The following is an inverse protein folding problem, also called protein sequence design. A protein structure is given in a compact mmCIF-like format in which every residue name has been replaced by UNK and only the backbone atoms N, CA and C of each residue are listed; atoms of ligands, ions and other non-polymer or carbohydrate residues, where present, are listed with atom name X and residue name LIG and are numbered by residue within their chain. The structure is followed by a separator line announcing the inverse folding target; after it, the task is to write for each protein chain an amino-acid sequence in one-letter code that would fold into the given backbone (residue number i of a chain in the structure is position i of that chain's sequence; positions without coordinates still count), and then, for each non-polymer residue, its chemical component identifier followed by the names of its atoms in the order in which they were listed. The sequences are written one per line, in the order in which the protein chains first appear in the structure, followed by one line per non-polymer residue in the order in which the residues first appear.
data_IF_890905050416
#
_entry.id   IF_890905050416
#
_cell.length_a   1.000
_cell.length_b   1.000
_cell.length_c   1.000
_cell.angle_alpha   90.00
_cell.angle_beta   90.00
_cell.angle_gamma   90.00
#
_symmetry.space_group_name_H-M   'P 1'
#
loop_
_entity.id
_entity.type
_entity.pdbx_description
1 polymer ?
#
# COMPACT_ATOMS: atom_id res chain seq x y z
N UNK A 1 4.87 12.72 -23.80
CA UNK A 1 5.07 13.72 -22.34
C UNK A 1 6.01 13.07 -21.66
N UNK A 2 6.99 14.15 -20.85
CA UNK A 2 7.86 13.31 -19.81
C UNK A 2 7.55 13.86 -18.35
N UNK A 3 7.69 12.96 -17.56
CA UNK A 3 7.41 13.65 -15.89
C UNK A 3 8.89 13.46 -15.39
N UNK A 4 9.75 14.34 -14.91
CA UNK A 4 10.88 14.65 -14.14
C UNK A 4 10.56 13.67 -12.85
N UNK A 5 10.91 12.63 -12.74
CA UNK A 5 11.40 11.96 -11.67
C UNK A 5 12.54 12.16 -10.73
N UNK A 6 12.45 12.34 -9.46
CA UNK A 6 13.87 12.51 -8.85
C UNK A 6 14.32 11.51 -8.45
N UNK A 7 15.83 10.97 -8.84
CA UNK A 7 16.04 9.81 -8.89
C UNK A 7 16.62 9.57 -7.23
N UNK A 8 16.27 9.02 -6.85
CA UNK A 8 16.56 8.57 -5.19
C UNK A 8 17.64 7.61 -4.52
N UNK A 9 17.22 6.64 -6.03
CA UNK A 9 18.89 5.46 -6.08
C UNK A 9 20.28 6.31 -5.63
N UNK A 10 20.09 7.10 -6.28
CA UNK A 10 21.51 8.21 -6.50
C UNK A 10 21.85 8.65 -4.42
N UNK A 11 20.97 9.01 -3.95
CA UNK A 11 21.06 9.20 -2.73
C UNK A 11 21.61 8.45 -1.63
N UNK A 12 21.55 6.80 -2.07
CA UNK A 12 21.82 5.92 -1.17
C UNK A 12 23.62 5.83 -0.46
N UNK A 13 24.08 6.90 -1.48
CA UNK A 13 25.88 6.94 -0.96
C UNK A 13 25.93 7.57 0.44
N UNK A 14 24.58 8.38 0.66
CA UNK A 14 24.89 9.27 1.85
C UNK A 14 23.61 8.81 3.53
N UNK A 15 23.12 7.65 3.36
CA UNK A 15 22.81 6.92 4.55
C UNK A 15 23.62 6.65 5.74
N UNK A 16 25.11 6.64 5.49
CA UNK A 16 26.03 6.53 6.56
C UNK A 16 25.89 7.98 7.46
N UNK A 17 25.78 8.83 6.24
CA UNK A 17 25.80 10.80 7.36
C UNK A 17 24.80 11.00 7.29
N UNK A 18 23.10 10.07 7.54
CA UNK A 18 22.35 10.88 7.72
C UNK A 18 21.36 9.85 8.93
N UNK A 19 20.69 10.86 9.44
CA UNK A 19 19.60 9.96 10.37
C UNK A 19 19.30 8.90 9.75
N UNK A 20 19.08 7.55 11.00
CA UNK A 20 18.17 6.22 10.53
C UNK A 20 16.89 6.60 9.81
N UNK A 21 16.25 7.99 10.19
CA UNK A 21 14.96 7.90 9.59
C UNK A 21 15.17 8.56 7.74
N UNK A 22 15.72 9.51 8.26
CA UNK A 22 16.24 9.59 6.47
C UNK A 22 16.59 8.64 5.39
N UNK A 23 17.80 7.92 6.28
CA UNK A 23 17.90 6.61 5.41
C UNK A 23 17.18 5.78 5.34
N UNK A 24 16.15 5.65 5.93
CA UNK A 24 14.87 4.75 5.40
C UNK A 24 13.69 5.23 4.47
N UNK A 25 13.87 6.53 4.64
CA UNK A 25 12.96 7.07 3.73
C UNK A 25 13.64 7.44 2.77
N UNK A 26 15.02 7.35 2.17
CA UNK A 26 15.72 7.14 1.19
C UNK A 26 15.42 5.92 0.38
N UNK A 27 15.40 4.76 1.09
CA UNK A 27 15.39 3.76 0.64
C UNK A 27 13.74 3.39 -0.24
N UNK A 28 12.65 3.51 0.79
CA UNK A 28 11.19 4.08 0.31
C UNK A 28 11.02 4.81 -0.91
N UNK A 29 11.84 5.90 -0.64
CA UNK A 29 11.74 6.44 -2.45
C UNK A 29 12.22 6.01 -3.14
N UNK A 30 13.46 5.51 -3.05
CA UNK A 30 14.36 4.85 -3.92
C UNK A 30 13.39 3.79 -4.51
N UNK A 31 13.08 3.16 -4.12
CA UNK A 31 12.22 1.82 -4.63
C UNK A 31 10.92 2.11 -5.29
N UNK A 32 10.15 3.67 -4.66
CA UNK A 32 9.02 3.91 -5.50
C UNK A 32 9.82 4.79 -7.29
N UNK A 33 10.74 5.49 -6.52
CA UNK A 33 11.26 6.23 -8.07
C UNK A 33 12.20 5.42 -9.42
N UNK A 34 12.72 4.03 -8.60
CA UNK A 34 12.72 3.08 -9.65
C UNK A 34 12.00 2.45 -10.38
N UNK A 35 10.94 1.82 -9.65
CA UNK A 35 9.75 1.25 -9.83
C UNK A 35 8.45 1.61 -9.60
N UNK A 36 7.57 2.96 -10.03
CA UNK A 36 6.38 3.44 -9.52
C UNK A 36 5.31 1.96 -9.63
N UNK A 37 4.96 2.39 -8.45
CA UNK A 37 3.61 1.80 -7.69
C UNK A 37 2.19 2.06 -8.91
N UNK A 38 2.22 3.24 -8.92
CA UNK A 38 1.38 3.77 -10.28
C UNK A 38 1.96 4.37 -11.33
N UNK A 39 1.15 4.32 -12.70
CA UNK A 39 1.34 5.15 -13.94
C UNK A 39 0.43 5.03 -14.75
N UNK A 40 -0.41 6.22 -15.16
CA UNK A 40 -1.59 6.15 -15.81
C UNK A 40 -2.37 5.89 -15.32
N UNK A 41 -2.93 6.50 -13.82
CA UNK A 41 -3.77 5.62 -13.66
C UNK A 41 -3.88 3.98 -12.96
N UNK A 42 -3.09 3.56 -13.57
CA UNK A 42 -3.06 1.88 -13.00
C UNK A 42 -1.45 1.41 -12.35
N UNK A 43 -2.07 0.85 -11.63
CA UNK A 43 -0.94 -0.17 -10.47
C UNK A 43 -0.30 -1.10 -11.54
N UNK A 44 1.18 -0.43 -11.36
CA UNK A 44 1.91 -1.15 -12.32
C UNK A 44 2.88 -2.15 -11.81
N UNK A 45 2.57 -2.37 -10.83
CA UNK A 45 3.59 -3.61 -10.07
C UNK A 45 2.10 -4.77 -9.48
N UNK A 46 3.14 -5.76 -8.53
CA UNK A 46 2.21 -6.54 -8.40
C UNK A 46 1.51 -6.38 -6.71
N UNK A 47 0.08 -7.02 -6.78
CA UNK A 47 -0.87 -6.34 -5.27
C UNK A 47 0.23 -7.07 -4.15
N UNK A 48 1.41 -8.27 -4.14
CA UNK A 48 1.64 -8.43 -3.08
C UNK A 48 3.25 -7.52 -3.28
N UNK A 49 3.97 -7.05 -4.68
CA UNK A 49 5.14 -5.69 -3.82
C UNK A 49 3.76 -4.68 -3.62
N UNK A 50 2.69 -4.12 -3.89
CA UNK A 50 2.12 -3.08 -3.58
C UNK A 50 1.93 -3.04 -1.90
N UNK A 51 1.23 -4.15 -1.27
CA UNK A 51 1.44 -4.69 0.04
C UNK A 51 2.31 -4.57 0.85
N UNK A 52 3.62 -4.95 0.75
CA UNK A 52 5.14 -4.72 1.21
C UNK A 52 5.47 -3.45 0.68
N UNK A 53 5.18 -2.60 0.33
CA UNK A 53 5.51 -1.18 0.18
C UNK A 53 4.23 -0.46 0.87
N UNK A 54 3.23 -0.59 1.21
CA UNK A 54 2.11 -0.29 2.31
C UNK A 54 2.50 -0.35 3.48
N UNK A 55 3.33 -1.66 3.97
CA UNK A 55 3.84 -2.45 5.35
C UNK A 55 5.42 -1.74 5.77
N UNK A 56 5.76 -1.17 4.22
CA UNK A 56 7.00 -0.72 4.87
C UNK A 56 6.84 1.23 5.01
N UNK A 57 6.00 1.73 4.42
CA UNK A 57 5.18 3.29 5.14
C UNK A 57 4.53 3.21 6.57
N UNK A 58 3.86 2.21 6.32
CA UNK A 58 3.38 1.93 7.99
C UNK A 58 4.76 1.70 9.31
N UNK A 59 5.72 0.65 8.32
CA UNK A 59 6.55 0.75 9.47
C UNK A 59 7.10 1.90 9.37
N UNK A 60 7.35 2.56 8.71
CA UNK A 60 8.29 4.33 8.79
C UNK A 60 7.51 5.11 9.71
N UNK A 61 6.01 5.22 9.23
CA UNK A 61 5.56 5.97 10.13
C UNK A 61 5.43 5.78 11.63
N UNK A 62 5.59 4.18 11.78
CA UNK A 62 5.40 3.61 13.86
C UNK A 62 6.43 4.02 14.00
N UNK A 63 7.90 3.90 13.47
CA UNK A 63 9.32 3.65 13.79
C UNK A 63 9.69 5.08 14.20
N UNK A 64 8.96 6.17 13.21
CA UNK A 64 9.69 7.29 12.93
C UNK A 64 9.18 8.79 13.13
N UNK A 65 7.75 8.56 14.33
CA UNK A 65 6.56 9.72 14.44
C UNK A 65 7.09 10.89 14.01
N UNK A 66 8.37 11.62 15.04
CA UNK A 66 8.96 12.71 14.97
C UNK A 66 10.04 12.95 13.61
N UNK A 67 10.25 11.90 12.68
CA UNK A 67 10.76 12.24 11.53
C UNK A 67 10.20 13.99 10.98
N UNK A 68 10.41 14.68 10.10
CA UNK A 68 9.88 15.53 9.13
C UNK A 68 9.71 15.16 8.27
N UNK A 69 9.68 13.98 7.96
CA UNK A 69 9.47 12.94 6.91
C UNK A 69 7.71 12.59 7.46
N UNK A 70 7.61 12.11 8.18
CA UNK A 70 6.13 11.26 9.07
C UNK A 70 4.95 11.93 8.14
N UNK A 71 4.83 13.15 8.32
CA UNK A 71 3.46 13.25 7.73
C UNK A 71 3.53 13.20 6.39
N UNK A 72 4.46 13.46 5.34
CA UNK A 72 4.84 13.23 4.21
C UNK A 72 4.39 11.19 3.77
N UNK A 73 5.24 10.34 4.85
CA UNK A 73 5.00 9.10 3.86
C UNK A 73 3.69 8.53 4.82
N UNK A 74 2.68 9.43 6.29
CA UNK A 74 1.40 9.38 6.46
C UNK A 74 0.60 9.45 5.33
N UNK A 75 0.86 10.13 4.61
CA UNK A 75 -0.29 10.52 3.39
C UNK A 75 -0.22 9.81 2.42
N UNK A 76 1.16 9.15 1.96
CA UNK A 76 1.20 8.10 1.30
C UNK A 76 0.57 6.84 1.47
N UNK A 77 0.95 6.36 2.67
CA UNK A 77 0.37 5.28 3.44
C UNK A 77 -0.99 5.03 3.30
N UNK A 78 -1.74 6.37 3.77
CA UNK A 78 -3.03 6.34 3.30
C UNK A 78 -3.54 6.56 2.03
N UNK A 79 -2.84 6.80 0.79
CA UNK A 79 -2.89 6.23 -0.57
C UNK A 79 -2.86 5.02 -0.97
N UNK A 80 -1.85 4.53 -0.78
CA UNK A 80 -1.18 3.24 -0.31
C UNK A 80 -2.41 2.38 0.14
N UNK A 81 -3.06 2.37 1.25
CA UNK A 81 -4.19 1.97 1.84
C UNK A 81 -5.83 2.25 1.23
N UNK A 82 -5.71 3.32 0.22
CA UNK A 82 -6.57 3.17 -0.56
C UNK A 82 -6.37 2.26 -1.80
N UNK A 83 -5.20 2.20 -2.17
CA UNK A 83 -4.92 1.44 -3.51
C UNK A 83 -5.13 -0.06 -3.50
N UNK A 84 -4.95 -0.12 -1.88
CA UNK A 84 -4.91 -1.70 -1.88
C UNK A 84 -6.46 -2.40 -1.99
N UNK A 85 -6.80 -1.33 -0.79
CA UNK A 85 -8.70 -1.30 -0.86
C UNK A 85 -9.92 -1.64 -1.85
N UNK A 86 -9.31 -0.53 -3.19
CA UNK A 86 -10.28 -0.23 -3.94
C UNK A 86 -9.73 -0.68 -5.81
N UNK A 87 -8.03 -0.33 -5.52
CA UNK A 87 -7.23 -0.63 -6.94
C UNK A 87 -7.22 0.94 -6.87
N UNK A 88 -6.89 1.03 -8.28
CA UNK A 88 -6.81 2.61 -9.17
C UNK A 88 -8.03 2.42 -10.68
N UNK A 89 -8.31 3.56 -11.17
CA UNK A 89 -9.34 3.55 -12.44
C UNK A 89 -8.81 2.80 -13.42
N UNK A 90 -8.01 2.58 -13.44
CA UNK A 90 -6.97 1.33 -14.69
C UNK A 90 -6.88 -0.40 -14.25
N UNK A 91 -7.38 -0.59 -13.07
CA UNK A 91 -6.29 -1.78 -12.25
C UNK A 91 -7.17 -1.11 -10.86
N UNK A 92 -8.72 -1.96 -10.99
CA UNK A 92 -9.49 -1.92 -9.74
C UNK A 92 -9.12 -3.13 -9.23
N UNK A 93 -9.40 -3.23 -8.13
CA UNK A 93 -9.22 -4.64 -7.02
C UNK A 93 -10.49 -4.99 -7.03
N UNK A 94 -11.38 -4.48 -7.64
CA UNK A 94 -13.02 -5.64 -7.96
C UNK A 94 -13.14 -5.32 -9.55
N UNK A 95 -13.69 -6.97 -9.83
CA UNK A 95 -14.35 -6.45 -11.65
C UNK A 95 -15.26 -5.42 -11.85
N UNK A 96 -15.15 -5.03 -12.75
CA UNK A 96 -16.16 -3.96 -13.10
C UNK A 96 -17.83 -4.42 -13.26
N UNK A 97 -18.19 -5.95 -13.88
CA UNK A 97 -19.19 -6.52 -14.30
C UNK A 97 -19.75 -6.89 -13.30
N UNK A 98 -18.52 -8.11 -12.37
CA UNK A 98 -19.33 -9.33 -11.27
C UNK A 98 -18.92 -8.20 -9.63
N UNK A 99 -18.22 -7.38 -9.83
CA UNK A 99 -18.27 -6.78 -8.62
C UNK A 99 -17.78 -8.07 -7.56
N UNK A 100 -16.75 -8.61 -8.47
CA UNK A 100 -16.06 -9.57 -7.11
C UNK A 100 -14.51 -9.13 -6.89
N UNK A 101 -14.14 -9.49 -5.98
CA UNK A 101 -12.42 -9.43 -6.28
C UNK A 101 -11.57 -9.93 -6.53
N UNK A 102 -10.60 -9.62 -7.32
CA UNK A 102 -10.08 -10.31 -7.94
C UNK A 102 -9.31 -11.07 -7.46
N UNK A 103 -9.19 -12.58 -7.98
CA UNK A 103 -8.36 -13.86 -7.28
C UNK A 103 -6.88 -13.44 -7.37
N UNK A 104 -6.26 -12.54 -7.80
CA UNK A 104 -4.73 -12.18 -7.89
C UNK A 104 -4.53 -11.16 -6.08
N UNK A 105 -6.02 -10.47 -6.02
CA UNK A 105 -5.57 -8.79 -5.03
C UNK A 105 -5.72 -10.25 -3.82
N UNK A 106 -6.97 -10.56 -3.79
CA UNK A 106 -7.52 -11.71 -3.05
C UNK A 106 -6.10 -12.54 -2.15
N UNK A 107 -5.28 -13.45 -3.59
CA UNK A 107 -3.98 -14.15 -3.20
C UNK A 107 -3.18 -13.48 -2.30
N UNK A 108 -2.84 -12.04 -2.93
CA UNK A 108 -1.94 -11.41 -2.15
C UNK A 108 -1.93 -11.03 -0.78
N UNK A 109 -3.39 -11.01 -0.58
CA UNK A 109 -3.82 -10.31 1.09
C UNK A 109 -3.55 -11.33 1.49
N UNK A 110 -4.26 -13.10 1.61
CA UNK A 110 -4.02 -14.08 2.32
C UNK A 110 -2.52 -14.78 2.08
N UNK A 111 -1.72 -14.34 1.12
CA UNK A 111 -0.16 -14.49 1.15
C UNK A 111 0.71 -13.60 2.37
N UNK A 112 0.01 -11.78 2.56
CA UNK A 112 0.69 -11.50 2.99
C UNK A 112 0.69 -11.91 4.38
N UNK A 113 -0.90 -12.50 4.97
CA UNK A 113 -0.90 -12.81 6.40
C UNK A 113 -0.87 -13.72 6.85
N UNK A 114 -0.10 -14.91 6.01
CA UNK A 114 0.63 -15.95 6.23
C UNK A 114 2.33 -16.02 6.57
N UNK A 115 3.40 -14.94 5.97
CA UNK A 115 4.20 -14.42 5.76
C UNK A 115 4.51 -13.80 7.16
N UNK A 116 3.09 -12.92 7.93
CA UNK A 116 3.83 -11.69 8.76
C UNK A 116 3.65 -12.78 10.72
N UNK A 117 4.84 -12.17 10.92
CA UNK A 117 5.06 -12.46 12.13
C UNK A 117 5.09 -11.18 12.89
N UNK A 118 4.29 -10.17 12.84
CA UNK A 118 4.11 -9.07 13.31
C UNK A 118 2.94 -8.53 13.01
N UNK A 119 2.35 -8.22 14.31
CA UNK A 119 0.87 -7.59 13.76
C UNK A 119 0.86 -5.84 13.42
N UNK A 120 0.37 -5.68 12.27
CA UNK A 120 0.30 -3.97 12.09
C UNK A 120 -1.09 -4.01 11.67
N UNK A 121 -1.44 -2.85 12.22
CA UNK A 121 -2.90 -1.59 11.37
C UNK A 121 -3.19 -2.55 9.66
N UNK A 122 -1.97 -2.01 8.72
CA UNK A 122 -2.51 -2.69 7.20
C UNK A 122 -2.82 -4.06 7.61
N UNK A 123 -2.09 -5.03 8.16
CA UNK A 123 -2.77 -6.58 8.00
C UNK A 123 -4.08 -6.79 8.70
N UNK A 124 -4.54 -6.24 10.17
CA UNK A 124 -5.52 -6.28 10.42
C UNK A 124 -6.38 -5.85 9.53
N UNK A 125 -6.43 -5.04 8.75
CA UNK A 125 -7.47 -4.60 7.79
C UNK A 125 -7.85 -5.15 6.89
N UNK A 126 -6.38 -5.98 6.26
CA UNK A 126 -6.81 -6.93 5.11
C UNK A 126 -7.38 -8.56 5.86
N UNK A 127 -6.72 -8.46 6.97
CA UNK A 127 -7.67 -10.14 7.62
C UNK A 127 -9.03 -9.85 7.99
N UNK A 128 -9.35 -8.67 8.27
CA UNK A 128 -10.58 -7.97 8.48
C UNK A 128 -11.67 -8.39 6.78
N UNK A 129 -11.22 -7.35 5.91
CA UNK A 129 -11.27 -7.35 5.07
C UNK A 129 -11.85 -9.35 4.04
N UNK A 130 -10.63 -10.08 4.78
CA UNK A 130 -11.00 -11.17 3.90
C UNK A 130 -12.26 -11.86 4.59
N UNK A 131 -12.50 -11.57 5.98
CA UNK A 131 -13.55 -12.07 6.68
C UNK A 131 -14.74 -11.82 6.20
N UNK A 132 -15.03 -10.65 5.62
CA UNK A 132 -16.15 -9.78 4.95
C UNK A 132 -15.73 -10.18 3.84
N UNK A 133 -15.21 -10.55 2.87
CA UNK A 133 -15.16 -11.27 1.29
C UNK A 133 -15.67 -12.71 1.73
N UNK A 134 -14.76 -13.30 2.56
CA UNK A 134 -15.29 -14.94 2.93
C UNK A 134 -17.17 -14.84 3.07
N UNK A 135 -17.38 -13.91 3.48
CA UNK A 135 -19.24 -14.09 3.97
C UNK A 135 -19.97 -13.45 2.82
N UNK A 136 -19.26 -12.90 2.30
CA UNK A 136 -19.86 -12.25 1.15
C UNK A 136 -20.01 -12.74 -0.53
N UNK A 137 -19.25 -14.14 -0.53
CA UNK A 137 -18.80 -14.91 -1.60
C UNK A 137 -18.13 -14.09 -2.59
N UNK A 138 -16.71 -13.22 -1.61
CA UNK A 138 -15.89 -12.54 -2.85
C UNK A 138 -16.70 -11.26 -3.33
N UNK A 139 -18.31 -11.07 -3.24
CA UNK A 139 -18.69 -9.89 -3.72
C UNK A 139 -18.29 -8.34 -3.18
N UNK A 140 -18.41 -7.52 -3.33
CA UNK A 140 -18.49 -6.23 -3.24
C UNK A 140 -19.66 -5.50 -2.96
N UNK A 141 -20.30 -5.63 -1.43
CA UNK A 141 -21.83 -6.16 -1.20
C UNK A 141 -21.14 -4.49 -0.20
N UNK A 142 -22.40 -3.71 0.28
CA UNK A 142 -22.34 -2.19 1.12
C UNK A 142 -21.83 -2.49 2.35
N UNK A 143 -22.09 -3.92 2.84
CA UNK A 143 -21.05 -4.37 4.30
C UNK A 143 -19.78 -4.06 3.81
N UNK A 144 -19.11 -4.27 2.82
CA UNK A 144 -17.98 -3.98 2.44
C UNK A 144 -16.98 -2.60 2.13
N UNK A 145 -17.95 -2.35 1.32
CA UNK A 145 -18.16 -0.54 1.08
C UNK A 145 -18.21 0.23 2.26
N UNK A 146 -18.73 -0.11 3.06
CA UNK A 146 -18.67 0.72 4.45
C UNK A 146 -17.49 0.58 5.47
N UNK A 147 -17.10 -0.69 5.34
CA UNK A 147 -15.63 -0.97 5.86
C UNK A 147 -14.96 -0.31 4.97
N UNK A 148 -14.87 -0.24 3.98
CA UNK A 148 -13.81 0.32 3.44
C UNK A 148 -13.53 2.09 3.87
N UNK A 149 -14.76 2.76 3.63
CA UNK A 149 -14.97 4.06 3.94
C UNK A 149 -14.37 4.37 4.68
N UNK A 150 -14.79 3.92 5.61
CA UNK A 150 -14.77 3.55 7.37
C UNK A 150 -13.23 4.04 7.61
N UNK A 151 -12.33 2.98 6.91
CA UNK A 151 -10.99 2.47 6.96
C UNK A 151 -9.62 3.67 6.33
N UNK A 152 -10.65 4.09 5.24
CA UNK A 152 -9.69 4.99 4.46
C UNK A 152 -9.98 6.46 4.74
N UNK A 153 -10.89 6.87 5.72
CA UNK A 153 -11.28 7.90 6.50
C UNK A 153 -10.81 8.27 8.04
N UNK A 154 -10.41 7.04 8.46
CA UNK A 154 -10.01 7.33 10.07
C UNK A 154 -8.32 7.93 10.16
#
# INVERSE_FOLDING_TARGET
MYYPVMHYEGFKIFKPYVTKDIAAYIDIMATESNQPSVSDAAIVISWTELTNRALALEDFVTKYPASNRSTALQKELLLATSRLLYGTSNTPAYDYDERVIKPEVKKAYEDALKDSKVDTRILSILEKLLQLLNSTNNKFTPVIEKFLVETVNS
#
